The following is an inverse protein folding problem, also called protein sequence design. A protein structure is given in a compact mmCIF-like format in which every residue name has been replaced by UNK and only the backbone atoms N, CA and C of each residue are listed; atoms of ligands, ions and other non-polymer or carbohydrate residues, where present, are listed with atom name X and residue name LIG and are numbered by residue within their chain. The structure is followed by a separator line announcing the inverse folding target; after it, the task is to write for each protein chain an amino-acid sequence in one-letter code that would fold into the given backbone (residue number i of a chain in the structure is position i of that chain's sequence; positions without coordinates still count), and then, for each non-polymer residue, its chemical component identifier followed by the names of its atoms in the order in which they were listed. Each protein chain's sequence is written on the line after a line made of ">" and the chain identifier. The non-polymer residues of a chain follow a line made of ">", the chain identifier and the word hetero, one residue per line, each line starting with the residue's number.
data_IF_584699357862
#
_entry.id   IF_584699357862
#
_cell.length_a   1.000
_cell.length_b   1.000
_cell.length_c   1.000
_cell.angle_alpha   90.00
_cell.angle_beta   90.00
_cell.angle_gamma   90.00
#
_symmetry.space_group_name_H-M   'P 1'
#
loop_
_entity.id
_entity.type
_entity.pdbx_description
1 polymer ?
#
# COMPACT_ATOMS: atom_id res chain seq x y z
N UNK A 1 10.47 11.90 27.76
CA UNK A 1 10.48 11.47 28.91
C UNK A 1 11.15 10.07 29.08
N UNK A 2 12.07 9.58 27.64
CA UNK A 2 12.80 8.76 27.85
C UNK A 2 13.71 8.76 28.95
N UNK A 3 14.40 10.18 29.25
CA UNK A 3 15.94 10.11 29.76
C UNK A 3 15.29 10.13 30.91
N UNK A 4 13.89 10.13 32.15
CA UNK A 4 13.46 9.77 33.14
C UNK A 4 13.63 8.47 33.63
N UNK A 5 13.23 7.62 32.57
CA UNK A 5 13.37 5.74 33.09
C UNK A 5 14.63 5.75 33.11
N UNK A 6 15.64 5.67 32.24
CA UNK A 6 16.83 5.74 32.10
C UNK A 6 17.60 5.96 33.72
N UNK A 7 17.40 7.04 33.93
CA UNK A 7 18.21 7.76 35.22
C UNK A 7 17.62 6.66 36.35
N UNK A 8 16.06 6.59 36.39
CA UNK A 8 15.73 5.70 37.61
C UNK A 8 16.17 4.51 37.43
N UNK A 9 16.56 3.73 36.31
CA UNK A 9 16.52 2.69 36.21
C UNK A 9 17.92 2.06 36.27
N UNK A 10 18.91 3.14 36.44
CA UNK A 10 20.74 3.44 36.23
C UNK A 10 20.88 1.86 34.50
N UNK A 11 20.14 2.16 33.98
CA UNK A 11 20.69 1.16 32.37
C UNK A 11 22.01 1.69 31.66
N UNK A 12 22.66 1.24 31.85
CA UNK A 12 23.82 1.56 30.34
C UNK A 12 23.42 1.44 28.91
N UNK A 13 24.17 2.02 28.27
CA UNK A 13 23.72 2.36 26.68
C UNK A 13 24.29 0.87 26.71
N UNK A 14 25.26 0.00 26.99
CA UNK A 14 25.63 -1.19 26.66
C UNK A 14 24.41 -2.29 27.01
N UNK A 15 23.55 -1.91 27.99
CA UNK A 15 22.79 -3.00 28.35
C UNK A 15 21.57 -2.18 27.02
N UNK A 16 21.25 -1.02 26.70
CA UNK A 16 20.39 -1.12 25.36
C UNK A 16 20.59 -1.38 24.76
N UNK A 17 22.02 -1.75 24.37
CA UNK A 17 21.72 -2.11 22.80
C UNK A 17 22.24 -3.43 22.73
N UNK A 18 22.80 -3.89 23.84
CA UNK A 18 22.28 -5.65 24.30
C UNK A 18 21.03 -5.95 23.99
N UNK A 19 19.64 -5.43 24.80
CA UNK A 19 18.21 -5.61 24.41
C UNK A 19 17.71 -5.56 22.73
N UNK A 20 18.22 -4.84 21.96
CA UNK A 20 18.39 -4.45 20.98
C UNK A 20 18.73 -5.74 19.92
N UNK A 21 20.13 -6.33 20.31
CA UNK A 21 20.54 -7.58 19.94
C UNK A 21 20.22 -8.81 20.09
N UNK A 22 19.59 -8.71 21.40
CA UNK A 22 18.47 -9.64 21.81
C UNK A 22 17.10 -9.59 21.02
N UNK A 23 16.86 -8.52 20.86
CA UNK A 23 15.38 -8.68 19.41
C UNK A 23 15.77 -9.23 18.31
N UNK A 24 17.09 -8.45 18.26
CA UNK A 24 17.50 -9.25 16.75
C UNK A 24 17.54 -11.15 16.51
N UNK A 25 18.06 -11.80 17.95
CA UNK A 25 18.50 -12.67 18.11
C UNK A 25 16.91 -13.66 18.02
N UNK A 26 16.19 -13.11 19.13
CA UNK A 26 14.67 -13.43 19.09
C UNK A 26 14.37 -13.98 18.02
N UNK A 27 13.92 -12.95 17.03
CA UNK A 27 13.79 -12.72 15.13
C UNK A 27 14.68 -13.81 14.56
N UNK A 28 15.58 -13.66 14.73
CA UNK A 28 16.86 -14.78 13.75
C UNK A 28 16.30 -16.56 14.33
N UNK A 29 15.76 -16.48 15.35
CA UNK A 29 15.56 -17.65 16.05
C UNK A 29 14.01 -18.39 16.10
N UNK A 30 12.72 -17.17 15.18
CA UNK A 30 12.02 -17.45 14.68
C UNK A 30 11.12 -16.91 15.62
N UNK A 31 11.28 -16.26 17.22
CA UNK A 31 10.07 -15.98 18.02
C UNK A 31 9.80 -14.63 17.83
N UNK A 32 9.37 -14.60 16.47
CA UNK A 32 8.71 -13.16 16.13
C UNK A 32 7.44 -12.19 17.40
N UNK A 33 6.69 -12.89 18.20
CA UNK A 33 6.21 -12.02 19.01
C UNK A 33 7.13 -11.48 20.49
N UNK A 34 7.89 -12.69 20.81
CA UNK A 34 8.92 -12.42 21.67
C UNK A 34 9.83 -11.44 21.13
N UNK A 35 10.14 -10.92 19.94
CA UNK A 35 11.19 -10.12 19.19
C UNK A 35 10.23 -8.87 19.23
N UNK A 36 9.30 -8.83 18.84
CA UNK A 36 8.35 -7.73 19.14
C UNK A 36 8.32 -7.10 20.13
N UNK A 37 8.36 -7.59 21.24
CA UNK A 37 8.22 -7.23 22.26
C UNK A 37 9.57 -6.72 22.80
N UNK A 38 10.95 -6.77 22.62
CA UNK A 38 12.07 -6.35 23.10
C UNK A 38 12.45 -5.20 21.99
N UNK A 39 12.00 -5.31 20.98
CA UNK A 39 12.48 -4.09 20.30
C UNK A 39 11.45 -3.16 20.33
N UNK A 40 10.11 -3.29 20.63
CA UNK A 40 9.42 -2.21 21.20
C UNK A 40 9.79 -1.49 23.37
N UNK A 41 10.49 -2.43 23.80
CA UNK A 41 11.01 -2.01 24.78
C UNK A 41 12.11 -0.86 24.56
N UNK A 42 13.09 -1.64 23.35
CA UNK A 42 14.40 -0.88 22.97
C UNK A 42 14.48 0.98 22.86
N UNK A 43 12.77 0.85 21.73
CA UNK A 43 12.57 2.10 21.03
C UNK A 43 11.96 3.01 22.24
N UNK A 44 11.57 2.50 23.22
CA UNK A 44 11.10 3.27 24.84
C UNK A 44 12.64 3.75 25.40
N UNK A 45 13.64 2.87 25.56
CA UNK A 45 15.02 3.19 26.13
C UNK A 45 15.51 4.44 25.49
N UNK A 46 16.21 3.76 23.95
CA UNK A 46 17.05 4.48 22.86
C UNK A 46 16.73 6.01 22.30
N UNK A 47 17.66 6.28 22.41
CA UNK A 47 18.08 7.80 21.44
C UNK A 47 18.52 8.02 19.98
N UNK A 48 19.32 6.83 20.12
CA UNK A 48 19.77 6.69 18.95
C UNK A 48 18.36 6.82 17.48
N UNK A 49 18.62 7.10 16.66
CA UNK A 49 17.81 7.64 15.50
C UNK A 49 17.45 6.37 14.67
N UNK A 50 18.73 5.76 14.27
CA UNK A 50 19.13 4.97 13.29
C UNK A 50 18.64 3.31 13.77
N UNK A 51 18.93 3.52 15.17
CA UNK A 51 18.82 1.77 15.83
C UNK A 51 17.08 1.85 16.02
N UNK A 52 16.90 2.97 16.31
CA UNK A 52 14.92 3.42 16.32
C UNK A 52 14.36 2.75 14.88
N UNK A 53 14.94 3.46 13.98
CA UNK A 53 14.75 2.90 13.12
C UNK A 53 14.51 1.39 12.29
N UNK A 54 15.50 1.25 12.77
CA UNK A 54 16.00 -0.52 12.55
C UNK A 54 14.89 -1.50 13.32
N UNK A 55 14.72 -0.78 14.64
CA UNK A 55 13.55 -1.17 15.06
C UNK A 55 12.28 -1.47 14.76
N UNK A 56 11.68 0.20 14.50
CA UNK A 56 10.58 0.00 14.19
C UNK A 56 10.62 -1.35 12.97
N UNK A 57 11.48 -1.16 11.64
CA UNK A 57 11.24 -2.45 10.84
C UNK A 57 11.25 -3.77 11.38
N UNK A 58 12.16 -4.34 12.29
CA UNK A 58 12.28 -5.05 12.87
C UNK A 58 10.34 -5.88 13.55
N UNK A 59 10.48 -4.61 14.38
CA UNK A 59 8.97 -4.95 15.06
C UNK A 59 7.81 -4.93 14.24
N UNK A 60 7.76 -4.28 12.93
CA UNK A 60 6.64 -4.20 11.74
C UNK A 60 6.61 -5.84 10.80
N UNK A 61 7.83 -6.51 10.57
CA UNK A 61 7.95 -7.45 10.47
C UNK A 61 8.05 -8.75 10.76
N UNK A 62 7.86 -8.92 12.36
CA UNK A 62 7.57 -9.66 13.46
C UNK A 62 5.93 -9.52 13.35
N UNK A 63 5.62 -8.32 14.01
CA UNK A 63 3.34 -8.27 13.56
C UNK A 63 2.85 -9.10 12.24
N UNK A 64 3.74 -8.51 11.03
CA UNK A 64 3.42 -9.33 10.17
C UNK A 64 3.35 -10.79 10.26
N UNK A 65 4.37 -11.14 10.27
CA UNK A 65 4.51 -12.45 10.76
C UNK A 65 3.90 -12.97 11.40
N UNK A 66 3.37 -12.41 12.47
CA UNK A 66 2.27 -13.12 13.58
C UNK A 66 0.43 -12.80 13.36
N UNK A 67 0.75 -12.11 12.11
CA UNK A 67 -0.47 -11.95 12.00
C UNK A 67 -1.32 -10.95 12.71
N UNK A 68 -0.25 -10.16 13.18
CA UNK A 68 -1.80 -9.32 14.20
C UNK A 68 -1.52 -7.56 13.24
N UNK A 69 -2.55 -7.65 12.44
CA UNK A 69 -2.66 -6.59 11.36
C UNK A 69 -3.38 -5.29 11.87
N UNK A 70 -3.48 -4.68 13.42
CA UNK A 70 -3.99 -3.84 13.87
C UNK A 70 -2.64 -3.05 14.18
N UNK A 71 -1.91 -4.12 15.40
CA UNK A 71 -0.68 -3.79 15.81
C UNK A 71 0.26 -3.03 14.43
N UNK A 72 0.06 -4.09 13.60
CA UNK A 72 1.16 -4.10 12.21
C UNK A 72 0.78 -2.49 11.52
N UNK A 73 -0.48 -2.02 11.66
CA UNK A 73 -0.67 -1.15 10.64
C UNK A 73 -0.70 0.32 11.62
N UNK A 74 -0.58 0.22 13.12
CA UNK A 74 -0.07 1.30 13.76
C UNK A 74 1.50 1.37 13.85
N UNK A 75 2.47 0.44 13.56
CA UNK A 75 3.83 0.31 13.85
C UNK A 75 3.99 0.76 12.03
N UNK A 76 3.17 0.86 10.99
CA UNK A 76 3.17 1.39 9.89
C UNK A 76 3.24 2.83 9.48
N UNK A 77 1.90 3.11 10.50
CA UNK A 77 2.31 4.71 10.30
C UNK A 77 2.96 4.96 11.23
N UNK A 78 3.36 4.74 12.19
CA UNK A 78 4.44 5.11 12.92
C UNK A 78 5.62 5.27 11.97
N UNK A 79 6.45 4.07 11.78
CA UNK A 79 7.90 4.42 10.67
C UNK A 79 7.63 4.83 9.56
N UNK A 80 6.26 5.50 8.83
CA UNK A 80 6.29 6.00 7.69
C UNK A 80 5.82 7.78 8.20
N UNK A 81 5.48 8.01 9.39
CA UNK A 81 5.60 9.34 10.17
C UNK A 81 7.30 9.98 10.23
N UNK A 82 8.00 8.67 10.96
CA UNK A 82 9.31 9.36 11.02
C UNK A 82 10.08 9.02 9.74
N UNK A 83 10.14 8.37 8.96
CA UNK A 83 10.47 8.45 7.17
C UNK A 83 10.61 9.87 6.70
N UNK A 84 9.06 10.05 6.80
CA UNK A 84 8.35 11.04 6.38
C UNK A 84 8.92 13.10 6.81
N UNK A 85 9.24 12.53 8.55
CA UNK A 85 9.95 13.55 9.12
C UNK A 85 11.40 13.78 8.77
N UNK A 86 12.24 12.76 8.48
CA UNK A 86 13.26 13.05 8.01
C UNK A 86 13.40 13.27 6.84
N UNK A 87 13.07 13.28 6.46
CA UNK A 87 12.25 13.49 4.71
C UNK A 87 12.74 15.24 4.46
N UNK A 88 11.43 15.39 5.50
CA UNK A 88 11.06 16.82 5.65
C UNK A 88 12.32 18.09 6.28
N UNK A 89 12.84 16.99 7.27
CA UNK A 89 14.03 17.59 7.80
C UNK A 89 15.88 18.32 7.25
N UNK A 90 15.71 18.23 5.70
CA UNK A 90 16.66 18.54 5.02
C UNK A 90 16.48 19.91 4.91
N UNK A 91 17.77 20.61 5.68
CA UNK A 91 17.40 22.07 5.60
C UNK A 91 17.85 22.86 3.76
N UNK A 92 16.73 23.33 3.04
CA UNK A 92 16.71 23.99 2.05
C UNK A 92 18.09 25.26 2.22
N UNK A 93 19.52 24.90 1.90
CA UNK A 93 20.70 25.44 1.85
C UNK A 93 21.71 25.30 3.03
N UNK A 94 22.02 24.93 3.78
CA UNK A 94 22.95 24.50 4.58
C UNK A 94 23.87 23.86 4.07
N UNK A 95 25.74 24.13 4.19
CA UNK A 95 26.70 24.10 3.14
C UNK A 95 26.95 22.22 4.11
N UNK A 96 27.28 21.55 3.15
CA UNK A 96 27.82 20.27 2.33
C UNK A 96 28.87 19.79 3.78
N UNK A 97 28.64 20.00 4.86
CA UNK A 97 30.08 19.19 5.98
C UNK A 97 29.76 18.29 7.52
N UNK A 98 27.79 18.59 7.02
CA UNK A 98 27.75 17.34 7.96
C UNK A 98 27.04 16.07 7.59
N UNK A 99 27.42 15.14 7.63
CA UNK A 99 26.88 13.65 7.61
C UNK A 99 25.46 12.89 7.67
N UNK A 100 24.45 14.85 8.32
CA UNK A 100 23.30 14.25 8.17
C UNK A 100 22.20 14.15 7.44
N UNK A 101 22.96 14.30 6.42
CA UNK A 101 21.71 14.55 4.92
C UNK A 101 21.25 13.33 4.37
N UNK A 102 20.36 12.92 5.47
CA UNK A 102 19.54 11.62 4.70
C UNK A 102 19.41 12.42 3.04
N UNK A 103 20.48 11.47 2.26
CA UNK A 103 20.66 11.07 0.64
C UNK A 103 18.73 11.38 0.19
N UNK A 104 18.48 12.15 -0.81
CA UNK A 104 17.33 11.96 -1.41
C UNK A 104 17.21 10.60 -2.16
N UNK A 105 18.12 9.96 -2.69
CA UNK A 105 18.28 8.66 -2.55
C UNK A 105 17.64 7.58 -1.85
N UNK A 106 18.57 7.44 -0.41
CA UNK A 106 17.95 6.88 0.95
C UNK A 106 16.67 7.38 1.11
N UNK A 107 16.18 8.43 1.05
CA UNK A 107 14.46 8.58 1.30
C UNK A 107 13.64 7.71 0.28
N UNK A 108 14.25 7.82 -0.29
CA UNK A 108 13.44 7.30 -1.91
C UNK A 108 13.19 5.65 -2.03
N UNK A 109 14.78 5.06 -1.74
CA UNK A 109 14.43 3.98 -0.95
C UNK A 109 13.59 3.42 0.33
N UNK A 110 13.96 4.08 0.89
CA UNK A 110 12.90 3.55 2.41
C UNK A 110 11.60 3.69 2.35
N UNK A 111 11.13 4.77 1.17
CA UNK A 111 9.57 4.90 0.98
C UNK A 111 8.99 3.70 0.21
N UNK A 112 10.11 3.35 -0.67
CA UNK A 112 9.77 2.44 -1.87
C UNK A 112 9.97 0.90 -0.75
N UNK A 113 10.63 0.72 -0.06
CA UNK A 113 10.48 -0.39 0.63
C UNK A 113 9.15 -0.55 2.06
N UNK A 114 9.26 0.51 2.21
CA UNK A 114 7.61 1.19 3.05
C UNK A 114 6.31 0.85 2.32
N UNK A 115 6.12 0.86 0.99
CA UNK A 115 5.31 0.93 0.33
C UNK A 115 5.14 -0.96 -0.09
N UNK A 116 6.13 -1.81 -0.38
CA UNK A 116 6.69 -2.91 -0.42
C UNK A 116 6.13 -3.76 0.25
N UNK A 117 6.19 -3.07 1.65
CA UNK A 117 6.12 -4.13 2.92
C UNK A 117 4.33 -3.83 3.79
N UNK A 118 4.21 -2.56 3.16
CA UNK A 118 2.65 -2.19 3.24
C UNK A 118 1.59 -2.54 2.98
N UNK A 119 1.59 -3.69 1.77
CA UNK A 119 0.86 -4.45 0.85
C UNK A 119 0.45 -5.59 1.63
N UNK A 120 1.19 -6.36 2.79
CA UNK A 120 1.25 -7.16 3.68
C UNK A 120 0.39 -7.01 4.59
N UNK A 121 0.39 -5.30 5.16
CA UNK A 121 -1.24 -5.03 5.88
C UNK A 121 -2.19 -4.64 5.09
N UNK A 122 -2.01 -4.03 4.36
CA UNK A 122 -3.20 -3.44 3.30
C UNK A 122 -3.83 -4.36 3.10
N UNK A 123 -3.47 -5.95 2.61
CA UNK A 123 -4.66 -6.97 2.19
C UNK A 123 -4.70 -7.69 2.94
N UNK A 124 -4.41 -7.30 4.08
CA UNK A 124 -5.15 -8.29 5.07
C UNK A 124 -5.70 -7.23 6.48
N UNK A 125 -5.95 -6.23 6.63
CA UNK A 125 -6.57 -5.56 7.13
C UNK A 125 -7.81 -5.04 6.56
N UNK A 126 -9.25 -5.22 7.29
CA UNK A 126 -10.48 -4.88 6.81
C UNK A 126 -10.70 -3.46 6.38
N UNK A 127 -9.66 -2.09 6.60
CA UNK A 127 -10.03 -1.45 6.10
C UNK A 127 -8.61 -0.51 5.19
N UNK A 128 -8.14 -1.59 5.42
CA UNK A 128 -6.60 -1.41 4.70
C UNK A 128 -6.72 -1.15 2.91
N UNK A 129 -7.76 -1.52 2.32
CA UNK A 129 -7.63 -0.87 0.71
C UNK A 129 -8.00 0.45 1.00
N UNK A 130 -8.64 0.54 1.53
CA UNK A 130 -9.04 2.39 1.52
C UNK A 130 -8.01 3.29 2.06
N UNK A 131 -7.06 2.79 3.01
CA UNK A 131 -5.69 3.04 3.69
C UNK A 131 -4.86 3.11 3.08
N UNK A 132 -4.92 1.79 1.67
CA UNK A 132 -3.91 2.32 0.47
C UNK A 132 -4.02 3.30 -0.38
N UNK A 133 -4.90 3.55 -0.58
CA UNK A 133 -5.79 4.10 -2.03
C UNK A 133 -5.09 5.59 -0.94
N UNK A 134 -5.64 5.98 -0.30
CA UNK A 134 -5.56 7.06 0.60
C UNK A 134 -3.99 7.56 0.81
N UNK A 135 -3.05 6.44 1.04
CA UNK A 135 -1.12 6.41 1.50
C UNK A 135 -1.21 6.69 0.14
N UNK A 136 -1.16 5.95 -0.94
CA UNK A 136 -0.48 5.71 -2.30
C UNK A 136 -0.80 7.02 -3.27
N UNK A 137 -1.73 7.45 -3.16
CA UNK A 137 -1.96 8.71 -3.62
C UNK A 137 -1.94 9.85 -3.41
N UNK A 138 -1.14 9.83 -2.31
CA UNK A 138 -0.41 11.11 -1.72
C UNK A 138 0.98 11.22 -2.47
N UNK A 139 1.34 12.52 -2.49
CA UNK A 139 2.05 13.02 -3.76
C UNK A 139 3.57 12.55 -3.53
N UNK A 140 4.78 12.54 -2.03
CA UNK A 140 5.24 12.01 -1.83
C UNK A 140 5.12 10.19 -2.02
N UNK A 141 4.55 9.37 -1.59
CA UNK A 141 4.17 8.08 -2.12
C UNK A 141 4.22 7.82 -3.55
N UNK A 142 3.16 8.72 -4.54
CA UNK A 142 2.61 8.54 -5.45
C UNK A 142 3.97 8.50 -6.39
N UNK A 143 5.01 9.69 -6.27
CA UNK A 143 6.03 10.08 -6.99
C UNK A 143 7.30 8.88 -6.67
N UNK A 144 7.00 8.52 -5.43
CA UNK A 144 7.79 6.92 -5.08
C UNK A 144 7.66 6.02 -6.14
N UNK A 145 6.21 5.69 -6.36
CA UNK A 145 6.13 4.18 -6.89
C UNK A 145 6.35 4.83 -8.44
N UNK A 146 6.49 5.71 -9.05
CA UNK A 146 6.39 6.05 -10.59
C UNK A 146 7.70 6.09 -10.47
N UNK A 147 8.90 6.40 -9.22
CA UNK A 147 10.16 6.33 -10.04
C UNK A 147 10.81 5.14 -9.31
N UNK A 148 10.44 4.66 -8.40
CA UNK A 148 10.71 3.23 -7.92
C UNK A 148 10.67 1.89 -7.83
N UNK A 149 9.25 2.30 -8.10
CA UNK A 149 8.56 0.73 -7.71
C UNK A 149 7.13 1.01 -8.74
N UNK A 150 7.34 0.85 -9.56
CA UNK A 150 6.43 0.87 -11.04
C UNK A 150 4.76 -0.09 -11.20
N UNK A 151 5.55 -1.28 -10.48
CA UNK A 151 4.19 -2.41 -10.62
C UNK A 151 3.66 -2.18 -9.63
N UNK A 152 3.77 -1.35 -8.23
CA UNK A 152 2.87 -1.10 -7.54
C UNK A 152 0.93 -0.62 -8.09
N UNK A 153 1.35 -0.15 -8.89
CA UNK A 153 0.31 0.57 -9.79
C UNK A 153 -0.89 -0.48 -10.09
N UNK A 154 -0.35 -1.87 -10.03
CA UNK A 154 -1.61 -2.88 -10.22
C UNK A 154 -2.40 -2.72 -9.06
N UNK A 155 -1.52 -2.82 -7.87
CA UNK A 155 -2.58 -3.15 -6.51
C UNK A 155 -3.21 -1.91 -6.00
N UNK A 156 -2.55 -1.06 -6.53
CA UNK A 156 -3.52 0.56 -6.67
C UNK A 156 -5.03 0.74 -7.78
N UNK A 157 -4.65 0.07 -8.86
CA UNK A 157 -5.87 -0.37 -9.97
C UNK A 157 -6.61 -1.30 -9.12
N UNK A 158 -5.98 -1.82 -8.62
CA UNK A 158 -7.27 -3.21 -8.12
C UNK A 158 -7.82 -2.98 -6.69
N UNK A 159 -7.05 -2.36 -5.92
CA UNK A 159 -7.92 -1.19 -4.80
C UNK A 159 -8.94 -0.50 -4.92
N UNK A 160 -8.59 0.60 -6.15
CA UNK A 160 -9.79 1.16 -6.66
C UNK A 160 -11.02 0.74 -7.48
N UNK A 161 -10.84 -0.38 -7.71
CA UNK A 161 -12.08 -1.36 -8.60
C UNK A 161 -12.18 -1.79 -7.23
N UNK A 162 -11.68 -2.40 -6.08
CA UNK A 162 -12.25 -3.16 -4.47
C UNK A 162 -13.04 -2.30 -4.04
N UNK A 163 -12.50 -0.75 -3.68
CA UNK A 163 -12.85 -0.19 -3.17
C UNK A 163 -14.66 0.57 -3.31
N UNK A 164 -14.82 0.24 -4.53
CA UNK A 164 -16.21 0.33 -4.79
C UNK A 164 -17.79 -0.30 -3.67
N UNK A 165 -16.97 -1.74 -3.67
CA UNK A 165 -18.46 -2.17 -2.65
C UNK A 165 -18.17 -1.73 -1.16
N UNK A 166 -16.45 -1.56 -0.45
CA UNK A 166 -16.64 -1.02 0.22
C UNK A 166 -17.54 0.30 1.39
N UNK A 167 -17.34 1.12 0.48
CA UNK A 167 -18.31 2.16 1.14
C UNK A 167 -19.92 2.43 0.56
N UNK A 168 -20.30 1.33 -0.08
CA UNK A 168 -21.65 1.53 -0.81
C UNK A 168 -22.87 0.53 -0.07
N UNK A 169 -23.33 0.82 0.72
CA UNK A 169 -23.99 -0.65 1.56
C UNK A 169 -24.93 -1.66 0.78
N UNK A 170 -24.29 -1.79 -0.69
CA UNK A 170 -24.79 -2.67 -1.28
C UNK A 170 -24.13 -3.05 -2.56
N UNK A 171 -24.80 -3.97 -3.01
CA UNK A 171 -24.18 -4.28 -4.63
C UNK A 171 -25.00 -3.33 -5.69
N UNK A 172 -26.06 -2.80 -5.21
CA UNK A 172 -26.86 -1.69 -5.86
C UNK A 172 -26.09 -0.03 -6.04
N UNK A 173 -25.73 0.03 -4.86
CA UNK A 173 -25.95 1.09 -4.78
C UNK A 173 -24.81 2.15 -5.19
N UNK A 174 -25.02 3.29 -5.97
CA UNK A 174 -24.16 4.37 -6.69
C UNK A 174 -22.97 4.30 -6.31
N UNK A 175 -21.58 4.11 -7.11
CA UNK A 175 -20.33 5.05 -6.90
C UNK A 175 -20.04 5.73 -5.88
N UNK A 176 -19.45 6.06 -4.98
CA UNK A 176 -19.13 7.58 -4.10
C UNK A 176 -18.67 8.38 -4.76
N UNK A 177 -18.84 9.81 -4.53
CA UNK A 177 -17.63 10.81 -5.72
C UNK A 177 -16.57 11.13 -4.98
N UNK A 178 -15.99 9.80 -3.60
CA UNK A 178 -14.29 9.94 -3.37
C UNK A 178 -14.11 8.36 -4.02
N UNK A 179 -14.90 7.27 -4.48
CA UNK A 179 -14.07 6.30 -5.11
C UNK A 179 -13.36 6.09 -6.68
N UNK A 180 -14.67 7.30 -7.39
CA UNK A 180 -14.81 8.13 -8.81
C UNK A 180 -13.96 9.14 -9.03
N UNK A 181 -13.39 9.77 -7.86
CA UNK A 181 -12.46 10.38 -7.77
C UNK A 181 -11.35 9.67 -7.47
N UNK A 182 -10.98 8.49 -6.70
CA UNK A 182 -9.54 7.71 -6.60
C UNK A 182 -9.42 7.32 -8.11
N UNK A 183 -9.95 6.44 -8.95
CA UNK A 183 -10.16 5.77 -10.02
C UNK A 183 -10.08 6.51 -11.13
N UNK A 184 -10.06 7.60 -11.11
CA UNK A 184 -9.58 8.80 -12.03
C UNK A 184 -8.17 9.34 -11.97
N UNK A 185 -8.13 9.70 -10.63
CA UNK A 185 -6.58 9.51 -10.44
C UNK A 185 -5.45 8.47 -10.51
N UNK A 186 -6.43 7.24 -10.48
CA UNK A 186 -5.61 6.17 -10.79
C UNK A 186 -5.17 5.67 -12.26
N UNK A 187 -6.53 6.29 -12.62
CA UNK A 187 -6.36 6.08 -14.74
C UNK A 187 -5.09 7.04 -15.02
N UNK A 188 -4.94 8.37 -14.57
CA UNK A 188 -4.05 9.39 -14.98
C UNK A 188 -3.04 9.10 -14.70
N UNK A 189 -2.20 8.59 -13.71
CA UNK A 189 -1.53 7.96 -13.50
C UNK A 189 -1.12 6.53 -14.06
N UNK A 190 -1.75 5.89 -14.89
CA UNK A 190 -1.85 4.69 -15.69
C UNK A 190 -1.09 5.23 -17.03
N UNK A 191 -1.96 6.25 -17.20
CA UNK A 191 -1.52 6.79 -18.43
C UNK A 191 -0.61 7.44 -18.87
N UNK A 192 -0.30 8.43 -17.53
CA UNK A 192 1.47 8.61 -17.56
C UNK A 192 2.51 7.73 -17.70
N UNK A 193 2.55 6.21 -16.93
CA UNK A 193 3.34 5.33 -16.71
C UNK A 193 3.45 4.31 -17.61
N UNK A 194 2.79 4.51 -18.59
CA UNK A 194 2.20 2.97 -19.24
C UNK A 194 3.20 2.54 -20.40
N UNK A 195 4.25 3.79 -20.49
CA UNK A 195 5.67 3.21 -21.37
C UNK A 195 6.39 2.44 -20.26
N UNK A 196 6.59 2.42 -19.01
CA UNK A 196 7.53 2.04 -17.99
C UNK A 196 6.86 1.05 -17.32
N UNK A 197 5.62 0.56 -16.75
CA UNK A 197 5.00 -0.16 -16.52
C UNK A 197 3.39 -0.68 -17.55
N UNK A 198 2.91 -1.79 -17.48
CA UNK A 198 2.01 -2.00 -18.33
C UNK A 198 1.37 -3.23 -18.07
N UNK A 199 -0.02 -3.67 -17.27
CA UNK A 199 -0.27 -5.08 -17.18
C UNK A 199 -1.26 -5.24 -17.72
N UNK A 200 -2.33 -6.50 -17.64
CA UNK A 200 -3.63 -6.30 -18.02
C UNK A 200 -4.67 -5.60 -17.07
N UNK A 201 -4.30 -5.29 -15.75
CA UNK A 201 -5.12 -4.75 -14.93
C UNK A 201 -5.31 -3.07 -15.05
N UNK A 202 -4.02 -2.59 -15.18
CA UNK A 202 -3.56 -1.35 -15.55
C UNK A 202 -4.38 -0.68 -17.20
N UNK A 203 -4.18 -1.90 -18.25
CA UNK A 203 -4.69 -1.60 -19.65
C UNK A 203 -6.30 -1.78 -19.54
N UNK A 204 -7.00 -2.42 -18.41
CA UNK A 204 -8.44 -2.86 -18.38
C UNK A 204 -8.75 -0.83 -18.14
N UNK A 205 -8.53 -0.77 -17.35
CA UNK A 205 -8.62 0.77 -16.94
C UNK A 205 -8.13 1.62 -17.72
N UNK A 206 -7.36 1.71 -18.63
CA UNK A 206 -7.28 2.54 -19.51
C UNK A 206 -8.11 2.24 -20.47
N UNK A 207 -8.39 1.11 -21.28
CA UNK A 207 -9.75 1.11 -22.21
C UNK A 207 -11.01 1.36 -22.24
N UNK A 208 -11.36 1.42 -20.44
CA UNK A 208 -12.31 1.57 -19.78
C UNK A 208 -12.51 2.80 -20.15
N UNK A 209 -11.78 3.51 -19.16
CA UNK A 209 -11.92 5.20 -18.76
C UNK A 209 -11.10 6.45 -20.10
N UNK A 210 -10.45 5.84 -20.71
CA UNK A 210 -9.07 6.71 -21.52
C UNK A 210 -10.12 6.64 -23.46
N UNK A 211 -9.88 5.52 -23.23
CA UNK A 211 -10.34 4.55 -25.06
C UNK A 211 -11.53 4.58 -25.19
N UNK A 212 -12.45 4.11 -24.10
CA UNK A 212 -13.71 4.48 -24.10
C UNK A 212 -14.22 2.82 -24.93
N UNK A 213 -13.27 2.11 -25.24
CA UNK A 213 -13.18 1.09 -25.75
C UNK A 213 -13.34 -0.30 -24.98
N UNK A 214 -15.12 -0.87 -24.94
CA UNK A 214 -15.26 -2.07 -24.20
C UNK A 214 -14.94 -3.35 -24.63
N UNK A 215 -14.88 -3.60 -25.77
CA UNK A 215 -14.53 -4.85 -26.19
C UNK A 215 -13.15 -5.24 -25.64
N UNK A 216 -11.98 -3.79 -25.95
CA UNK A 216 -10.88 -3.79 -25.62
C UNK A 216 -10.70 -4.20 -23.92
N UNK A 217 -11.73 -3.42 -23.56
CA UNK A 217 -11.82 -3.72 -22.03
C UNK A 217 -11.84 -5.26 -21.19
N UNK A 218 -13.33 -5.66 -21.54
CA UNK A 218 -13.62 -7.32 -21.52
C UNK A 218 -12.28 -8.21 -21.87
N UNK A 219 -11.68 -7.70 -22.84
CA UNK A 219 -10.62 -8.65 -23.15
C UNK A 219 -9.24 -8.45 -21.97
N UNK A 220 -9.17 -7.51 -21.77
CA UNK A 220 -7.96 -6.89 -20.28
C UNK A 220 -8.49 -7.49 -19.42
N UNK A 221 -10.05 -7.53 -19.37
CA UNK A 221 -10.68 -8.21 -18.02
C UNK A 221 -10.59 -9.32 -18.31
N UNK A 222 -10.42 -10.32 -18.79
CA UNK A 222 -10.08 -11.85 -19.14
C UNK A 222 -8.59 -12.48 -18.75
N UNK A 223 -7.74 -10.89 -19.54
CA UNK A 223 -6.37 -11.76 -19.10
C UNK A 223 -6.01 -11.21 -17.57
N UNK A 224 -6.57 -9.89 -16.97
CA UNK A 224 -6.65 -9.64 -15.52
C UNK A 224 -6.99 -10.62 -14.65
N UNK A 225 -8.13 -11.14 -15.27
CA UNK A 225 -9.00 -12.63 -14.39
C UNK A 225 -7.64 -13.28 -14.14
N UNK A 226 -6.66 -14.14 -14.82
CA UNK A 226 -5.49 -14.75 -14.61
C UNK A 226 -4.51 -13.79 -13.51
N UNK A 227 -4.40 -12.85 -14.53
CA UNK A 227 -3.13 -12.37 -13.21
C UNK A 227 -3.24 -11.75 -11.88
N UNK A 228 -4.56 -11.75 -11.77
CA UNK A 228 -5.05 -11.79 -10.25
C UNK A 228 -5.39 -12.99 -9.25
N UNK A 229 -5.49 -13.60 -10.56
CA UNK A 229 -5.73 -14.94 -9.46
C UNK A 229 -4.00 -15.93 -9.21
N UNK A 230 -3.43 -15.68 -10.14
CA UNK A 230 -1.87 -16.03 -9.32
C UNK A 230 -1.01 -14.90 -8.95
N UNK A 231 -1.75 -13.99 -8.11
CA UNK A 231 -0.67 -12.61 -7.56
C UNK A 231 -1.29 -13.13 -6.14
N UNK A 232 0.20 -13.07 -5.44
CA UNK A 232 0.31 -13.22 -4.07
C UNK A 232 -0.88 -12.74 -2.87
N UNK A 233 -1.02 -11.80 -3.30
CA UNK A 233 -1.94 -10.54 -2.29
C UNK A 233 -3.43 -10.26 -2.98
N UNK A 234 -3.12 -10.90 -4.15
CA UNK A 234 -4.82 -10.26 -5.15
C UNK A 234 -5.71 -11.51 -4.98
N UNK A 235 -5.51 -13.09 -5.31
CA UNK A 235 -6.13 -13.85 -5.21
C UNK A 235 -7.22 -13.98 -4.94
N UNK A 236 -7.24 -13.93 -3.51
CA UNK A 236 -8.24 -13.84 -2.42
C UNK A 236 -9.39 -12.98 -2.68
N UNK A 237 -9.21 -12.25 -3.69
CA UNK A 237 -9.83 -10.73 -3.92
C UNK A 237 -10.61 -10.90 -6.08
N UNK A 238 -10.48 -11.81 -6.42
CA UNK A 238 -10.61 -12.73 -7.74
C UNK A 238 -12.02 -12.33 -7.89
N UNK A 239 -12.60 -12.74 -7.32
CA UNK A 239 -14.25 -12.95 -7.45
C UNK A 239 -14.98 -11.50 -7.48
N UNK A 240 -14.35 -10.66 -6.30
CA UNK A 240 -14.76 -9.70 -6.06
C UNK A 240 -14.47 -8.73 -6.74
N UNK A 241 -13.17 -8.13 -7.41
CA UNK A 241 -12.42 -7.71 -8.39
C UNK A 241 -13.43 -7.72 -9.98
N UNK A 242 -13.23 -9.11 -10.33
CA UNK A 242 -14.39 -9.40 -11.19
C UNK A 242 -15.54 -9.01 -11.50
N UNK A 243 -16.28 -9.09 -10.42
CA UNK A 243 -17.65 -8.65 -9.91
C UNK A 243 -18.18 -7.25 -10.18
N UNK A 244 -17.01 -6.37 -9.56
CA UNK A 244 -16.43 -5.35 -9.52
C UNK A 244 -16.13 -4.24 -10.96
N UNK A 245 -15.46 -4.96 -11.32
CA UNK A 245 -15.05 -4.66 -12.50
C UNK A 245 -15.82 -4.86 -13.68
N UNK A 246 -16.72 -5.56 -13.94
CA UNK A 246 -18.18 -5.34 -14.81
C UNK A 246 -19.38 -4.89 -14.33
N UNK A 247 -19.04 -4.21 -13.12
CA UNK A 247 -20.07 -3.35 -12.83
C UNK A 247 -19.07 -1.61 -13.24
N UNK A 248 -18.26 -2.01 -13.09
CA UNK A 248 -17.38 -0.49 -13.85
C UNK A 248 -17.58 -0.47 -15.57
N UNK A 249 -17.20 -1.81 -16.09
CA UNK A 249 -17.63 -1.77 -17.38
C UNK A 249 -19.57 -1.28 -18.07
N UNK A 250 -20.31 -2.04 -16.96
CA UNK A 250 -21.71 -1.50 -17.02
C UNK A 250 -21.74 0.04 -17.02
N UNK A 251 -21.57 0.08 -15.67
CA UNK A 251 -21.56 1.87 -15.36
C UNK A 251 -21.27 2.95 -16.17
N UNK A 252 -20.21 2.28 -17.02
CA UNK A 252 -19.22 3.85 -18.13
C UNK A 252 -19.98 3.47 -19.13
N UNK A 253 -20.37 2.09 -19.68
CA UNK A 253 -21.36 1.99 -20.82
C UNK A 253 -22.65 2.97 -20.87
N UNK A 254 -23.55 2.43 -19.79
CA UNK A 254 -24.90 3.41 -19.24
C UNK A 254 -24.42 4.53 -19.15
N UNK A 255 -23.43 5.50 -18.94
CA UNK A 255 -23.19 6.88 -18.88
C UNK A 255 -23.54 7.13 -20.33
N UNK A 256 -22.86 6.54 -21.53
CA UNK A 256 -22.11 7.18 -22.65
C UNK A 256 -23.34 6.84 -23.73
N UNK A 257 -24.24 5.81 -23.81
CA UNK A 257 -25.18 5.18 -24.24
C UNK A 257 -26.29 5.41 -24.12
N UNK A 258 -26.85 6.31 -24.78
CA UNK A 258 -28.66 6.38 -24.48
C UNK A 258 -29.57 5.14 -24.52
N UNK A 259 -28.83 4.28 -25.18
CA UNK A 259 -29.55 3.01 -25.47
C UNK A 259 -28.67 2.11 -25.25
N UNK A 260 -29.58 1.23 -24.37
CA UNK A 260 -28.75 -0.19 -24.02
C UNK A 260 -29.00 -1.54 -24.30
N UNK A 261 -27.84 -2.50 -25.26
CA UNK A 261 -27.87 -3.11 -25.85
C UNK A 261 -28.16 -4.37 -24.65
N UNK A 262 -28.98 -4.94 -23.71
CA UNK A 262 -29.28 -5.84 -22.98
C UNK A 262 -28.47 -7.07 -23.23
N UNK A 263 -27.98 -7.54 -24.85
CA UNK A 263 -27.13 -8.41 -24.85
C UNK A 263 -25.78 -8.07 -24.47
N UNK A 264 -25.64 -6.72 -25.28
CA UNK A 264 -24.23 -6.78 -25.02
C UNK A 264 -23.78 -6.69 -23.09
N UNK A 265 -25.02 -6.37 -22.30
CA UNK A 265 -24.75 -6.25 -21.20
C UNK A 265 -25.06 -7.67 -20.34
N UNK A 266 -25.26 -8.55 -20.71
CA UNK A 266 -25.45 -10.06 -20.43
C UNK A 266 -24.47 -10.72 -20.82
N UNK A 267 -23.56 -9.80 -21.84
CA UNK A 267 -22.75 -11.17 -22.53
C UNK A 267 -21.35 -10.87 -21.21
N UNK A 268 -21.87 -9.76 -20.64
CA UNK A 268 -20.35 -9.98 -18.88
C UNK A 268 -21.55 -11.14 -17.78
N UNK A 269 -21.26 -12.17 -18.17
CA UNK A 269 -21.65 -13.01 -17.69
C UNK A 269 -21.48 -12.96 -15.96
N UNK A 270 -22.45 -12.91 -15.07
CA UNK A 270 -22.64 -13.03 -13.81
C UNK A 270 -22.43 -14.38 -13.68
N UNK A 271 -21.58 -14.70 -13.73
CA UNK A 271 -21.04 -16.34 -13.24
C UNK A 271 -22.15 -16.50 -11.88
N UNK A 272 -23.49 -16.68 -11.51
CA UNK A 272 -23.90 -18.00 -11.03
C UNK A 272 -25.78 -18.04 -10.86
N UNK A 273 -26.17 -18.80 -12.13
CA UNK A 273 -26.91 -19.36 -11.78
C UNK A 273 -26.96 -20.47 -10.32
#
# INVERSE_FOLDING_TARGET
>A
MPLSLTLRLQLNLEQITALYNFGQFQYTYGNYSGAADYLYHFRVLSTDVDLNTSAHWGKLASDILTGKWDVALEELNTLRETLDARAGAAPAGAAAHTHAHAEPLATLHSRAWLVHWSLFVYFNHPAGRTLLLETFLAPAYLNTIQSAAPWVLRYLAVSAVLSRRAQTGGPTAPVSSRVRHAIREVVKVVQLEEYQYSDPVTKFLKELYVEFDFEAAQHQLQLAERVVGNDFFLSEFREEFLDNARYLISEAYCRIHQRIDIAYVVLCPTSRA
#
